data_IF_270897940550
#
_entry.id   IF_270897940550
#
_cell.length_a   1.000
_cell.length_b   1.000
_cell.length_c   1.000
_cell.angle_alpha   90.00
_cell.angle_beta   90.00
_cell.angle_gamma   90.00
#
_symmetry.space_group_name_H-M   'P 1'
#
loop_
_entity.id
_entity.type
_entity.pdbx_description
1 polymer ?
#
# COMPACT_ATOMS: atom_id res chain seq x y z
N UNK A 1 0.41 39.15 -49.18
CA UNK A 1 0.15 38.42 -47.24
C UNK A 1 -0.84 37.39 -47.62
N UNK A 2 -0.54 36.14 -47.26
CA UNK A 2 -1.17 35.10 -46.76
C UNK A 2 -0.48 33.78 -46.97
N UNK A 3 0.68 33.84 -45.76
CA UNK A 3 1.12 32.54 -45.12
C UNK A 3 -0.06 31.41 -44.65
N UNK A 4 -0.16 29.81 -45.02
CA UNK A 4 -0.79 29.44 -44.29
C UNK A 4 0.13 29.12 -43.10
N UNK A 5 -0.14 28.35 -42.07
CA UNK A 5 0.97 27.98 -41.15
C UNK A 5 0.68 26.26 -41.49
N UNK A 6 1.80 25.40 -41.57
CA UNK A 6 1.78 24.09 -41.62
C UNK A 6 1.40 23.68 -40.68
N UNK A 7 0.32 23.26 -40.04
CA UNK A 7 -0.23 22.64 -39.02
C UNK A 7 1.39 21.19 -38.64
N UNK A 8 1.78 21.23 -37.58
CA UNK A 8 2.64 20.22 -37.01
C UNK A 8 1.29 19.69 -36.39
N UNK A 9 1.50 18.54 -37.02
CA UNK A 9 0.45 17.38 -36.45
C UNK A 9 1.50 17.04 -35.26
N UNK A 10 1.58 16.50 -34.55
CA UNK A 10 1.77 15.91 -33.25
C UNK A 10 2.81 14.59 -33.14
N UNK A 11 3.90 14.94 -33.55
CA UNK A 11 5.10 13.95 -34.00
C UNK A 11 4.79 12.57 -32.30
N UNK A 12 3.83 11.59 -32.44
CA UNK A 12 3.93 10.89 -31.66
C UNK A 12 4.80 9.82 -31.83
N UNK A 13 5.70 10.15 -31.03
CA UNK A 13 6.89 9.30 -30.43
C UNK A 13 6.06 7.97 -30.19
N UNK A 14 5.98 6.82 -31.08
CA UNK A 14 6.17 5.39 -31.31
C UNK A 14 7.30 4.92 -30.22
N UNK A 15 7.47 4.72 -29.10
CA UNK A 15 8.67 4.41 -28.63
C UNK A 15 8.72 4.27 -26.86
N UNK A 16 7.69 5.14 -26.18
CA UNK A 16 7.69 5.35 -24.79
C UNK A 16 6.23 4.36 -24.12
N UNK A 17 7.48 2.91 -24.35
CA UNK A 17 6.62 2.10 -23.31
C UNK A 17 6.26 2.54 -22.38
N UNK A 18 5.04 2.47 -21.40
CA UNK A 18 5.24 2.58 -19.84
C UNK A 18 6.35 2.02 -19.38
N UNK A 19 6.80 2.75 -18.69
CA UNK A 19 8.38 1.96 -17.72
C UNK A 19 7.61 1.11 -16.81
N UNK A 20 8.35 0.15 -16.33
CA UNK A 20 7.83 -0.59 -15.53
C UNK A 20 7.35 -0.04 -13.84
N UNK A 21 6.37 0.05 -13.57
CA UNK A 21 6.08 0.28 -12.43
C UNK A 21 7.16 -0.49 -11.24
N UNK A 22 8.11 0.20 -10.22
CA UNK A 22 8.76 -0.57 -9.25
C UNK A 22 8.37 -1.21 -8.68
N UNK A 23 9.00 -2.14 -8.44
CA UNK A 23 8.33 -3.61 -7.59
C UNK A 23 8.40 -3.08 -6.00
N UNK A 24 7.13 -3.80 -5.44
CA UNK A 24 6.81 -3.02 -4.16
C UNK A 24 7.61 -3.49 -3.39
N UNK A 25 8.43 -3.10 -2.37
CA UNK A 25 9.46 -3.70 -1.35
C UNK A 25 8.67 -4.46 -0.28
N UNK A 26 9.17 -5.36 0.47
CA UNK A 26 8.13 -6.07 1.25
C UNK A 26 7.82 -5.55 2.54
N UNK A 27 8.02 -4.11 2.99
CA UNK A 27 7.76 -3.07 3.54
C UNK A 27 6.74 -2.12 3.35
N UNK A 28 6.46 -2.00 2.06
CA UNK A 28 5.39 -1.25 1.47
C UNK A 28 3.88 -2.33 1.16
N UNK A 29 4.87 -4.03 1.06
CA UNK A 29 3.40 -5.08 1.07
C UNK A 29 3.03 -4.87 2.37
N UNK A 30 3.86 -4.98 3.60
CA UNK A 30 3.71 -5.03 4.81
C UNK A 30 2.71 -3.94 5.28
N UNK A 31 2.71 -3.07 4.73
CA UNK A 31 2.10 -1.82 5.39
C UNK A 31 0.41 -1.54 4.55
N UNK A 32 0.46 -2.15 3.23
CA UNK A 32 -0.88 -2.40 2.54
C UNK A 32 -1.58 -3.65 3.45
N UNK A 33 -1.31 -4.88 3.98
CA UNK A 33 -1.54 -5.89 4.39
C UNK A 33 -1.99 -5.59 5.60
N UNK A 34 -1.65 -4.62 6.82
CA UNK A 34 -2.06 -4.19 7.66
C UNK A 34 -2.57 -2.84 7.81
N UNK A 35 -2.72 -1.97 6.98
CA UNK A 35 -3.93 -1.19 6.37
C UNK A 35 -5.46 -2.15 5.74
N UNK A 36 -5.17 -3.40 4.92
CA UNK A 36 -6.51 -4.12 5.05
C UNK A 36 -7.14 -4.46 6.36
N UNK A 37 -5.96 -5.07 6.98
CA UNK A 37 -6.24 -5.87 8.36
C UNK A 37 -7.09 -4.77 9.57
N UNK A 38 -6.63 -3.39 9.13
CA UNK A 38 -7.58 -2.35 10.18
C UNK A 38 -8.96 -1.92 9.72
N UNK A 39 -8.63 -1.90 8.31
CA UNK A 39 -10.12 -1.54 7.36
C UNK A 39 -11.39 -2.12 7.72
N UNK A 40 -10.98 -3.63 8.34
CA UNK A 40 -11.97 -4.69 8.51
C UNK A 40 -12.45 -4.65 10.05
N UNK A 41 -11.92 -3.52 10.81
CA UNK A 41 -12.17 -3.34 12.01
C UNK A 41 -12.12 -1.85 12.58
N UNK A 42 -11.79 -1.13 11.49
CA UNK A 42 -12.42 0.57 11.83
C UNK A 42 -13.39 0.47 12.41
N UNK A 43 -14.81 0.18 12.02
CA UNK A 43 -16.00 0.18 12.95
C UNK A 43 -15.99 -0.56 13.91
N UNK A 44 -15.71 -0.88 15.79
CA UNK A 44 -16.00 -1.69 16.35
C UNK A 44 -17.41 -1.46 17.09
N UNK A 45 -18.40 -2.07 17.79
CA UNK A 45 -18.72 -1.89 18.69
C UNK A 45 -18.24 -2.18 20.10
N UNK A 46 -18.28 -0.94 20.97
CA UNK A 46 -17.31 -1.06 22.23
C UNK A 46 -18.25 -2.21 23.20
N UNK A 47 -19.76 -2.28 23.16
CA UNK A 47 -20.19 -2.73 23.40
C UNK A 47 -20.45 -4.66 24.03
N UNK A 48 -19.84 -4.75 21.94
CA UNK A 48 -19.67 -6.08 21.74
C UNK A 48 -18.59 -6.36 22.09
N UNK A 49 -18.41 -7.29 23.14
CA UNK A 49 -16.89 -8.02 23.44
C UNK A 49 -15.70 -8.78 22.45
N UNK A 50 -16.78 -9.78 21.65
CA UNK A 50 -16.15 -10.16 21.08
C UNK A 50 -15.86 -9.14 19.54
N UNK A 51 -16.62 -8.26 19.18
CA UNK A 51 -16.41 -7.69 18.29
C UNK A 51 -14.66 -7.05 18.78
N UNK A 52 -14.49 -6.41 20.02
CA UNK A 52 -13.37 -5.93 20.67
C UNK A 52 -11.96 -6.71 20.07
N UNK A 53 -12.76 -7.80 20.75
CA UNK A 53 -11.46 -9.18 20.92
C UNK A 53 -10.50 -8.86 19.30
N UNK A 54 -11.95 -8.83 17.83
CA UNK A 54 -10.99 -9.64 16.85
C UNK A 54 -10.24 -8.22 16.34
N UNK A 55 -10.99 -6.99 16.64
CA UNK A 55 -10.20 -6.23 16.53
C UNK A 55 -8.77 -5.65 16.89
N UNK A 56 -8.75 -6.01 18.35
CA UNK A 56 -7.25 -6.20 19.23
C UNK A 56 -6.00 -6.94 18.62
N UNK A 57 -7.11 -8.05 18.54
CA UNK A 57 -6.20 -9.31 17.22
C UNK A 57 -5.59 -8.79 16.01
N UNK A 58 -6.42 -8.25 14.91
CA UNK A 58 -6.30 -7.44 14.04
C UNK A 58 -5.25 -6.43 14.34
N UNK A 59 -4.81 -5.78 15.12
CA UNK A 59 -3.97 -4.44 15.55
C UNK A 59 -2.83 -5.18 16.23
N UNK A 60 -2.99 -6.25 16.84
CA UNK A 60 -2.09 -7.29 17.19
C UNK A 60 -1.10 -7.66 16.15
N UNK A 61 -1.86 -8.35 15.25
CA UNK A 61 -1.14 -8.59 13.85
C UNK A 61 -0.88 -8.08 12.85
N UNK A 62 -1.50 -6.59 12.72
CA UNK A 62 -0.62 -5.44 11.91
C UNK A 62 0.26 -5.08 12.41
N UNK A 63 0.55 -4.92 13.19
CA UNK A 63 1.69 -4.61 14.20
C UNK A 63 3.17 -5.43 14.08
N UNK A 64 2.58 -6.84 14.47
CA UNK A 64 4.25 -8.25 14.27
C UNK A 64 4.09 -7.71 12.33
N UNK A 65 3.55 -8.03 11.40
CA UNK A 65 3.77 -7.82 10.08
C UNK A 65 4.83 -6.37 9.46
N UNK A 66 4.62 -5.46 10.76
CA UNK A 66 5.32 -4.22 10.13
C UNK A 66 6.22 -4.29 10.79
N UNK A 67 6.54 -4.82 12.60
CA UNK A 67 7.64 -4.66 13.31
C UNK A 67 8.68 -6.08 12.33
N UNK A 68 8.10 -7.25 11.80
CA UNK A 68 9.02 -8.17 10.79
C UNK A 68 9.53 -7.62 9.78
N UNK A 69 9.03 -6.60 8.88
CA UNK A 69 8.82 -5.97 7.53
C UNK A 69 10.21 -5.09 8.37
N UNK A 70 10.35 -4.63 9.12
CA UNK A 70 11.17 -3.54 9.92
C UNK A 70 12.71 -4.50 10.30
N UNK A 71 12.36 -5.76 10.18
CA UNK A 71 13.65 -6.35 10.97
C UNK A 71 13.83 -5.85 12.87
N UNK A 72 12.74 -5.45 13.62
CA UNK A 72 12.35 -4.66 14.61
C UNK A 72 11.67 -6.07 15.33
N UNK A 73 11.53 -7.34 14.96
CA UNK A 73 10.69 -8.12 15.89
C UNK A 73 11.62 -8.39 16.85
N UNK A 74 11.40 -8.07 18.33
CA UNK A 74 12.28 -8.08 19.55
C UNK A 74 12.62 -9.80 19.51
N UNK A 75 13.58 -10.34 19.24
CA UNK A 75 14.19 -11.29 19.18
C UNK A 75 13.86 -11.71 20.80
N UNK A 76 13.34 -12.79 20.82
CA UNK A 76 13.41 -13.63 22.18
C UNK A 76 14.61 -14.12 22.07
N UNK A 77 15.07 -13.91 23.69
CA UNK A 77 16.68 -13.82 23.70
C UNK A 77 17.00 -15.46 23.51
N UNK A 78 18.07 -16.03 23.03
CA UNK A 78 18.56 -17.20 23.22
C UNK A 78 19.23 -17.39 24.46
#
# INVERSE_FOLDING_TARGET
MTGTPAEQAPSTTLGALPRPAPEPTDLAVAVRVAQLLLAEHEHVDHEDVFALNRAHGALTESLRILLRALDTERGEGQ
#
